data_IF_148878544935
#
_entry.id   IF_148878544935
#
_cell.length_a   1.000
_cell.length_b   1.000
_cell.length_c   1.000
_cell.angle_alpha   90.00
_cell.angle_beta   90.00
_cell.angle_gamma   90.00
#
_symmetry.space_group_name_H-M   'P 1'
#
loop_
_entity.id
_entity.type
_entity.pdbx_description
1 polymer ?
#
# COMPACT_ATOMS: atom_id res chain seq x y z
N UNK A 1 0.05 20.23 19.60
CA UNK A 1 1.00 19.24 18.39
C UNK A 1 -0.08 18.89 17.76
N UNK A 2 -0.07 19.14 16.09
CA UNK A 2 -0.53 18.86 15.44
C UNK A 2 -0.48 17.41 14.77
N UNK A 3 -2.08 16.62 14.44
CA UNK A 3 -1.62 15.14 13.91
C UNK A 3 -0.76 15.66 12.66
N UNK A 4 0.13 14.57 12.95
CA UNK A 4 0.90 14.54 11.11
C UNK A 4 0.06 14.07 10.39
N UNK A 5 -0.48 14.37 9.17
CA UNK A 5 -1.00 13.62 8.18
C UNK A 5 -0.51 12.64 7.45
N UNK A 6 -0.05 11.60 7.78
CA UNK A 6 0.14 10.37 6.88
C UNK A 6 -0.74 9.56 5.82
N UNK A 7 -1.55 10.04 6.05
CA UNK A 7 -2.60 9.66 4.70
C UNK A 7 -2.91 10.52 3.75
N UNK A 8 -2.91 10.79 2.34
CA UNK A 8 -2.63 11.44 1.14
C UNK A 8 -3.59 11.07 0.40
N UNK A 9 -4.31 11.84 -0.50
CA UNK A 9 -5.05 11.77 -1.76
C UNK A 9 -4.77 12.56 -2.73
N UNK A 10 -4.37 11.75 -3.64
CA UNK A 10 -4.41 12.85 -5.21
C UNK A 10 -5.46 11.81 -6.39
N UNK A 11 -6.00 13.24 -6.38
CA UNK A 11 -7.47 12.92 -7.64
C UNK A 11 -7.28 13.53 -8.89
N UNK A 12 -6.99 12.96 -9.64
CA UNK A 12 -6.52 13.09 -11.25
C UNK A 12 -7.96 12.69 -12.33
N UNK A 13 -8.67 14.28 -12.82
CA UNK A 13 -9.78 13.52 -13.29
C UNK A 13 -10.88 12.08 -12.43
N UNK A 14 -10.96 11.10 -13.27
CA UNK A 14 -11.47 9.73 -12.58
C UNK A 14 -10.51 8.94 -11.87
N UNK A 15 -9.41 8.87 -12.06
CA UNK A 15 -8.09 8.52 -11.25
C UNK A 15 -8.44 8.90 -10.10
N UNK A 16 -7.70 7.78 -9.16
CA UNK A 16 -7.30 8.31 -7.64
C UNK A 16 -6.03 7.32 -7.16
N UNK A 17 -5.14 8.19 -6.63
CA UNK A 17 -3.97 7.60 -6.16
C UNK A 17 -4.34 7.97 -4.80
N UNK A 18 -3.62 6.91 -3.85
CA UNK A 18 -4.05 6.77 -2.19
C UNK A 18 -2.56 6.55 -2.13
N UNK A 19 -2.10 7.40 -0.59
CA UNK A 19 -0.88 7.24 -0.21
C UNK A 19 -0.64 7.22 1.38
N UNK A 20 -0.46 6.09 1.89
CA UNK A 20 -0.26 6.14 3.30
C UNK A 20 0.97 5.91 4.06
N UNK A 21 1.67 7.31 4.63
CA UNK A 21 3.32 6.67 4.58
C UNK A 21 3.21 6.19 6.06
N UNK A 22 3.62 5.18 6.53
CA UNK A 22 4.03 4.33 7.99
C UNK A 22 5.63 4.17 7.89
N UNK A 23 5.98 4.77 9.33
CA UNK A 23 7.66 5.03 8.82
C UNK A 23 8.58 4.80 8.03
N UNK A 24 9.27 4.02 7.81
CA UNK A 24 10.24 3.58 6.30
C UNK A 24 9.53 2.93 5.08
N UNK A 25 8.35 2.90 5.48
CA UNK A 25 7.47 2.09 4.40
C UNK A 25 6.25 3.21 3.65
N UNK A 26 5.99 3.07 3.02
CA UNK A 26 5.21 3.89 2.10
C UNK A 26 3.96 2.49 1.44
N UNK A 27 2.54 2.91 1.90
CA UNK A 27 1.66 1.84 0.87
C UNK A 27 1.24 2.98 0.65
N UNK A 28 0.62 2.77 -1.25
CA UNK A 28 0.15 3.50 -1.57
C UNK A 28 -0.59 2.49 -2.68
N UNK A 29 -2.03 2.87 -2.99
CA UNK A 29 -2.92 2.14 -4.13
C UNK A 29 -3.50 3.42 -5.14
N UNK A 30 -3.62 3.17 -6.34
CA UNK A 30 -4.60 3.97 -7.82
C UNK A 30 -5.23 2.69 -8.44
N UNK A 31 -6.29 3.76 -8.85
CA UNK A 31 -7.02 3.04 -9.76
C UNK A 31 -6.48 3.23 -11.12
N UNK A 32 -5.63 3.86 -11.11
CA UNK A 32 -5.02 3.83 -12.31
C UNK A 32 -2.91 3.42 -12.42
N UNK A 33 -3.34 2.73 -13.34
CA UNK A 33 -1.66 1.93 -13.53
C UNK A 33 -0.80 3.05 -14.02
N UNK A 34 -0.98 3.91 -14.34
CA UNK A 34 -0.24 4.91 -15.51
C UNK A 34 0.24 5.73 -14.19
N UNK A 35 -0.94 6.19 -13.24
CA UNK A 35 -0.46 7.43 -12.04
C UNK A 35 0.40 6.15 -11.31
N UNK A 36 0.46 4.63 -10.85
CA UNK A 36 1.31 3.39 -10.29
C UNK A 36 2.67 4.14 -10.69
N UNK A 37 2.69 3.67 -12.22
CA UNK A 37 3.94 3.96 -12.14
C UNK A 37 5.04 5.43 -12.37
N UNK A 38 4.00 6.07 -12.80
CA UNK A 38 4.75 7.99 -12.35
C UNK A 38 5.08 7.63 -10.93
N UNK A 39 4.08 7.68 -9.96
CA UNK A 39 4.58 7.49 -8.46
C UNK A 39 6.16 6.60 -8.05
N UNK A 40 5.93 6.07 -8.42
CA UNK A 40 6.82 4.72 -7.96
C UNK A 40 8.38 5.37 -8.94
N UNK A 41 8.90 6.27 -10.20
CA UNK A 41 9.41 6.60 -10.93
C UNK A 41 9.49 8.05 -9.73
N UNK A 42 9.06 8.76 -9.84
CA UNK A 42 8.33 10.03 -9.01
C UNK A 42 9.63 9.43 -7.42
N UNK A 43 9.04 8.55 -6.67
CA UNK A 43 9.58 8.51 -5.31
C UNK A 43 11.04 7.71 -5.91
N UNK A 44 11.50 7.00 -6.40
CA UNK A 44 12.42 6.45 -6.68
C UNK A 44 13.83 7.47 -6.85
N UNK A 45 13.01 8.29 -7.97
CA UNK A 45 14.13 9.26 -8.32
C UNK A 45 14.20 10.43 -7.45
N UNK A 46 13.75 11.11 -6.78
CA UNK A 46 13.52 11.93 -5.02
C UNK A 46 14.34 11.13 -3.92
N UNK A 47 13.48 10.40 -3.98
CA UNK A 47 14.25 9.54 -2.73
C UNK A 47 15.02 8.01 -3.23
N UNK A 48 15.90 7.86 -2.48
CA UNK A 48 16.47 6.28 -2.18
C UNK A 48 15.52 5.05 -1.72
N UNK A 49 14.23 5.06 -2.72
CA UNK A 49 12.88 3.94 -2.29
C UNK A 49 12.96 2.85 -3.59
N UNK A 50 12.53 1.87 -3.28
CA UNK A 50 12.69 1.03 -4.16
C UNK A 50 11.10 0.10 -3.90
N UNK A 51 10.81 -0.24 -5.31
CA UNK A 51 9.20 -0.71 -4.68
C UNK A 51 9.31 -2.61 -4.52
N UNK A 52 8.75 -2.85 -3.41
CA UNK A 52 9.12 -4.19 -2.73
C UNK A 52 8.08 -4.66 -3.15
N UNK A 53 7.16 -4.64 -4.14
CA UNK A 53 6.01 -5.16 -4.59
C UNK A 53 4.60 -4.95 -4.74
N UNK A 54 3.94 -5.56 -4.52
CA UNK A 54 2.15 -5.88 -4.06
C UNK A 54 2.02 -6.12 -3.13
N UNK A 55 1.23 -5.27 -1.74
CA UNK A 55 1.21 -5.46 -0.41
C UNK A 55 0.36 -7.05 -0.30
N UNK A 56 1.08 -7.89 0.27
CA UNK A 56 0.71 -9.34 0.83
C UNK A 56 0.87 -9.46 2.28
N UNK A 57 0.86 -8.28 3.12
CA UNK A 57 1.35 -8.39 4.39
C UNK A 57 0.73 -7.13 5.08
N UNK A 58 0.41 -6.84 5.99
CA UNK A 58 0.36 -5.58 6.57
C UNK A 58 -0.32 -6.01 8.04
N UNK A 59 0.39 -5.54 9.37
CA UNK A 59 0.81 -5.31 10.33
C UNK A 59 0.30 -7.09 10.92
N UNK A 60 0.71 -7.75 10.52
CA UNK A 60 0.89 -9.74 10.20
C UNK A 60 -0.44 -10.07 9.57
N UNK A 61 -1.42 -9.39 9.61
CA UNK A 61 -2.35 -9.60 8.24
C UNK A 61 -1.81 -10.06 6.57
N UNK A 62 -2.77 -11.13 6.32
CA UNK A 62 -2.18 -11.83 5.30
C UNK A 62 -3.37 -10.82 4.04
N UNK A 63 -2.67 -10.21 3.16
CA UNK A 63 -3.53 -9.94 1.59
C UNK A 63 -3.50 -10.56 0.57
N UNK A 64 -5.11 -10.59 0.09
CA UNK A 64 -4.79 -11.32 -1.64
C UNK A 64 -5.72 -10.44 -2.03
N UNK A 65 -4.93 -9.68 -3.09
CA UNK A 65 -6.19 -8.77 -3.77
C UNK A 65 -6.16 -9.89 -5.35
N UNK A 66 -7.59 -9.34 -5.45
CA UNK A 66 -8.15 -10.00 -6.73
C UNK A 66 -9.63 -9.05 -7.41
N UNK A 67 -9.72 -9.68 -8.25
CA UNK A 67 -10.71 -9.39 -9.13
C UNK A 67 -11.81 -8.74 -8.28
N UNK A 68 -12.07 -9.38 -7.47
CA UNK A 68 -13.32 -9.24 -6.44
C UNK A 68 -13.54 -7.94 -5.52
N UNK A 69 -12.22 -7.97 -4.84
CA UNK A 69 -11.65 -6.81 -3.87
C UNK A 69 -10.81 -7.59 -3.10
N UNK A 70 -10.17 -6.86 -2.18
CA UNK A 70 -9.03 -7.59 -1.36
C UNK A 70 -9.73 -8.31 -0.19
N UNK A 71 -8.98 -9.49 0.18
CA UNK A 71 -9.53 -10.44 1.27
C UNK A 71 -8.48 -10.57 2.23
N UNK A 72 -8.42 -10.06 3.58
CA UNK A 72 -7.93 -9.99 4.76
C UNK A 72 -7.76 -10.98 5.22
N UNK A 73 -6.98 -11.78 5.78
CA UNK A 73 -6.72 -13.34 6.76
C UNK A 73 -5.22 -13.60 7.86
N UNK A 74 -5.46 -14.24 8.65
CA UNK A 74 -4.52 -14.11 9.42
C UNK A 74 -4.49 -16.18 9.38
N UNK A 75 -4.15 -16.58 8.31
CA UNK A 75 -4.11 -18.39 8.06
C UNK A 75 -2.79 -18.53 8.93
N UNK A 76 -1.69 -17.42 8.51
CA UNK A 76 -0.45 -18.26 9.59
C UNK A 76 -0.60 -17.99 10.79
N UNK A 77 -1.35 -17.03 11.50
CA UNK A 77 -0.89 -16.66 12.87
C UNK A 77 -2.73 -18.29 13.86
N UNK A 78 -3.43 -18.39 13.05
CA UNK A 78 -4.07 -19.50 13.40
C UNK A 78 -3.46 -20.82 13.55
N UNK A 79 -2.61 -21.14 12.55
CA UNK A 79 -2.15 -22.22 12.66
C UNK A 79 -0.65 -22.18 13.32
N UNK A 80 -0.14 -21.12 13.83
CA UNK A 80 0.23 -21.05 14.73
C UNK A 80 -0.04 -21.19 16.46
N UNK A 81 -1.07 -21.11 16.83
CA UNK A 81 -2.34 -21.21 17.73
C UNK A 81 -2.42 -22.51 18.11
N UNK A 82 -3.01 -22.85 17.08
CA UNK A 82 -3.35 -24.72 16.98
C UNK A 82 -2.13 -25.91 17.32
N UNK A 83 -1.08 -25.15 16.96
CA UNK A 83 -0.06 -26.29 17.55
C UNK A 83 0.83 -25.94 19.02
#
# INVERSE_FOLDING_TARGET
GGVDQTFFALRKNEDLLVVQIYVDDIIFGSTSKKLVNHFVKLMSSEFEMSLVGELSYFLGLQLKQGNKGIFLHQGKYANNIVK
#
